data_IF_387978318116
#
_entry.id   IF_387978318116
#
_cell.length_a   1.000
_cell.length_b   1.000
_cell.length_c   1.000
_cell.angle_alpha   90.00
_cell.angle_beta   90.00
_cell.angle_gamma   90.00
#
_symmetry.space_group_name_H-M   'P 1'
#
loop_
_entity.id
_entity.type
_entity.pdbx_description
1 polymer ?
#
# COMPACT_ATOMS: atom_id res chain seq x y z
N UNK A 1 48.60 -45.33 5.28
CA UNK A 1 49.47 -46.04 5.77
C UNK A 1 50.54 -44.75 6.98
N UNK A 2 50.67 -45.23 8.30
CA UNK A 2 51.97 -44.36 8.68
C UNK A 2 51.26 -43.13 9.56
N UNK A 3 50.93 -43.15 10.84
CA UNK A 3 51.21 -42.45 11.58
C UNK A 3 52.55 -41.50 11.85
N UNK A 4 52.83 -40.25 12.71
CA UNK A 4 53.61 -40.27 13.68
C UNK A 4 53.19 -38.94 14.13
N UNK A 5 52.81 -38.36 15.61
CA UNK A 5 53.07 -37.08 16.45
C UNK A 5 54.54 -37.41 17.24
N UNK A 6 55.11 -36.45 17.53
CA UNK A 6 54.53 -35.57 18.92
C UNK A 6 55.06 -34.35 19.21
N UNK A 7 54.70 -33.84 20.12
CA UNK A 7 54.78 -32.60 21.59
C UNK A 7 56.07 -31.90 21.44
N UNK A 8 55.94 -31.17 22.56
CA UNK A 8 56.30 -30.44 23.89
C UNK A 8 55.65 -28.94 24.08
N UNK A 9 54.82 -28.49 25.09
CA UNK A 9 55.20 -28.41 26.08
C UNK A 9 55.60 -27.09 26.65
N UNK A 10 55.00 -26.29 27.42
CA UNK A 10 55.25 -24.95 27.86
C UNK A 10 54.47 -23.90 29.10
N UNK A 11 54.39 -25.16 30.04
CA UNK A 11 53.40 -24.33 31.12
C UNK A 11 53.79 -22.69 32.26
N UNK A 12 53.27 -22.52 32.24
CA UNK A 12 53.34 -21.90 33.81
C UNK A 12 52.81 -20.32 34.35
N UNK A 13 51.95 -20.82 35.56
CA UNK A 13 50.96 -19.68 36.07
C UNK A 13 51.41 -18.55 37.50
N UNK A 14 50.94 -17.69 37.52
CA UNK A 14 50.80 -17.08 39.43
C UNK A 14 50.18 -15.70 39.46
N UNK A 15 49.03 -15.30 39.14
CA UNK A 15 48.75 -15.18 41.26
C UNK A 15 48.71 -13.55 41.58
N UNK A 16 47.67 -12.94 41.73
CA UNK A 16 46.79 -12.55 42.58
C UNK A 16 47.35 -11.33 43.83
N UNK A 17 46.07 -11.05 44.41
CA UNK A 17 46.24 -10.17 44.94
C UNK A 17 45.26 -8.21 45.15
N UNK A 18 44.44 -8.37 45.34
CA UNK A 18 43.16 -7.81 46.28
C UNK A 18 43.53 -6.31 46.80
N UNK A 19 42.37 -5.43 46.59
CA UNK A 19 41.99 -4.53 47.73
C UNK A 19 42.29 -3.32 48.66
N UNK A 20 41.51 -2.82 49.33
CA UNK A 20 40.74 -2.48 49.13
C UNK A 20 39.90 -0.90 49.26
N UNK A 21 38.99 -0.40 49.27
CA UNK A 21 38.01 0.22 49.56
C UNK A 21 38.27 1.52 50.97
N UNK A 22 37.31 2.87 50.96
CA UNK A 22 37.16 3.49 51.49
C UNK A 22 36.10 4.22 51.25
N UNK A 23 34.85 4.79 52.25
CA UNK A 23 33.25 4.78 51.79
C UNK A 23 33.20 6.48 52.69
N UNK A 24 32.51 7.12 52.00
CA UNK A 24 32.20 8.23 52.99
C UNK A 24 30.55 9.31 52.51
N UNK A 25 29.63 9.14 53.26
CA UNK A 25 28.18 9.84 52.78
C UNK A 25 28.36 11.88 53.18
N UNK A 26 27.65 12.12 53.00
CA UNK A 26 26.39 13.34 53.35
C UNK A 26 25.40 13.86 52.27
N UNK A 27 24.48 13.54 51.74
CA UNK A 27 23.48 14.33 52.72
C UNK A 27 23.26 15.75 52.68
N UNK A 28 22.11 15.79 51.84
CA UNK A 28 21.43 16.56 52.04
C UNK A 28 20.19 17.53 51.32
N UNK A 29 18.86 17.00 51.59
CA UNK A 29 17.58 18.10 50.87
C UNK A 29 17.13 18.85 49.75
N UNK A 30 16.20 17.71 49.37
CA UNK A 30 14.55 18.91 48.64
C UNK A 30 14.97 19.67 47.96
N UNK A 31 14.06 19.76 46.80
CA UNK A 31 13.47 20.65 45.91
C UNK A 31 12.65 20.07 45.10
N UNK A 32 11.33 20.64 45.21
CA UNK A 32 10.32 19.95 44.47
C UNK A 32 10.21 20.42 42.77
N UNK A 33 9.79 19.12 41.45
CA UNK A 33 8.67 19.80 40.63
C UNK A 33 8.76 20.63 39.49
N UNK A 34 9.43 20.82 38.99
CA UNK A 34 8.90 21.06 37.10
C UNK A 34 9.45 20.18 36.27
N UNK A 35 9.46 19.20 35.76
CA UNK A 35 9.57 18.54 34.48
C UNK A 35 8.44 19.46 33.84
N UNK A 36 9.56 20.26 32.65
CA UNK A 36 8.46 20.80 31.17
C UNK A 36 8.88 19.51 30.23
N UNK A 37 7.17 19.31 30.45
CA UNK A 37 7.05 18.09 29.02
C UNK A 37 7.10 19.09 28.11
N UNK A 38 8.19 19.16 26.94
CA UNK A 38 8.17 19.75 25.91
C UNK A 38 7.24 18.92 25.07
N UNK A 39 5.75 19.00 24.80
CA UNK A 39 4.99 18.21 24.19
C UNK A 39 5.71 18.44 22.50
N UNK A 40 6.07 17.59 21.92
CA UNK A 40 6.87 18.00 21.18
C UNK A 40 5.80 17.44 19.73
N UNK A 41 5.35 18.07 18.98
CA UNK A 41 3.87 18.80 18.20
C UNK A 41 4.18 17.13 17.26
N UNK A 42 3.64 16.45 16.91
CA UNK A 42 3.18 15.51 16.69
C UNK A 42 1.84 15.41 15.58
N UNK A 43 0.76 16.65 15.98
CA UNK A 43 -0.47 17.07 15.36
C UNK A 43 0.31 17.97 14.05
N UNK A 44 1.50 18.11 13.89
CA UNK A 44 1.38 18.91 12.52
C UNK A 44 1.89 18.33 11.45
N UNK A 45 2.64 17.07 11.62
CA UNK A 45 2.79 15.95 10.92
C UNK A 45 1.81 15.33 10.00
N UNK A 46 1.16 15.03 10.81
CA UNK A 46 -0.34 14.31 9.86
C UNK A 46 -0.80 15.16 9.61
N UNK A 47 -1.20 16.58 9.68
CA UNK A 47 -1.79 17.15 8.85
C UNK A 47 -0.81 17.42 7.55
N UNK A 48 0.20 17.81 7.58
CA UNK A 48 1.28 18.33 6.74
C UNK A 48 1.42 16.94 5.67
N UNK A 49 1.21 15.44 6.25
CA UNK A 49 0.69 14.62 4.91
C UNK A 49 0.06 14.08 4.58
N UNK A 50 -1.34 14.98 5.41
CA UNK A 50 -2.83 14.82 4.71
C UNK A 50 -2.20 15.84 3.39
N UNK A 51 -2.08 17.01 3.63
CA UNK A 51 -1.37 17.96 2.98
C UNK A 51 -1.18 17.71 1.15
N UNK A 52 0.43 16.69 1.44
CA UNK A 52 0.96 16.32 0.59
C UNK A 52 -0.05 14.77 -0.55
N UNK A 53 -0.90 14.21 0.31
CA UNK A 53 -1.66 13.83 -0.43
C UNK A 53 -2.47 13.51 -1.28
N UNK A 54 -3.09 15.04 -0.62
CA UNK A 54 -4.34 15.65 -1.32
C UNK A 54 -4.00 16.50 -2.73
N UNK A 55 -2.41 17.42 -1.94
CA UNK A 55 -2.08 17.91 -3.51
C UNK A 55 -1.28 17.39 -4.99
N UNK A 56 -1.27 15.66 -4.03
CA UNK A 56 -1.09 14.92 -5.14
C UNK A 56 -2.18 14.41 -5.98
N UNK A 57 -3.27 14.26 -5.53
CA UNK A 57 -4.78 13.78 -5.66
C UNK A 57 -4.78 14.65 -6.62
N UNK A 58 -5.18 16.19 -5.84
CA UNK A 58 -5.38 17.79 -6.65
C UNK A 58 -4.46 17.89 -7.92
N UNK A 59 -2.91 17.60 -7.83
CA UNK A 59 -2.35 18.13 -8.76
C UNK A 59 -2.49 17.08 -10.16
N UNK A 60 -2.38 15.53 -9.69
CA UNK A 60 -3.53 14.41 -10.56
C UNK A 60 -4.51 15.36 -10.81
N UNK A 61 -5.39 15.75 -10.48
CA UNK A 61 -6.74 16.02 -10.97
C UNK A 61 -6.76 17.39 -11.35
N UNK A 62 -5.99 17.91 -11.76
CA UNK A 62 -5.95 19.20 -12.27
C UNK A 62 -5.35 19.30 -13.50
N UNK A 63 -4.12 18.40 -13.74
CA UNK A 63 -3.46 18.06 -14.79
C UNK A 63 -4.43 17.20 -15.84
N UNK A 64 -5.36 16.64 -15.40
CA UNK A 64 -6.19 15.76 -16.00
C UNK A 64 -7.24 16.61 -16.77
N UNK A 65 -8.12 17.39 -16.40
CA UNK A 65 -8.64 18.81 -16.53
C UNK A 65 -8.05 19.67 -17.44
N UNK A 66 -6.73 19.85 -17.54
CA UNK A 66 -5.86 20.42 -18.24
C UNK A 66 -5.98 20.49 -20.08
N UNK A 67 -6.80 19.43 -20.16
CA UNK A 67 -6.81 18.59 -21.33
C UNK A 67 -7.97 18.78 -22.21
N UNK A 68 -9.09 19.84 -22.48
CA UNK A 68 -9.68 20.26 -22.82
C UNK A 68 -10.07 21.41 -22.76
N UNK A 69 -10.41 22.80 -23.32
CA UNK A 69 -10.68 23.84 -22.26
C UNK A 69 -12.43 23.76 -21.41
N UNK A 70 -12.35 24.03 -20.26
CA UNK A 70 -13.54 24.67 -20.31
C UNK A 70 -14.22 24.56 -18.71
N UNK A 71 -13.81 25.56 -17.58
CA UNK A 71 -14.02 26.38 -16.14
C UNK A 71 -15.26 25.00 -15.95
N UNK A 72 -14.19 24.88 -14.50
CA UNK A 72 -14.68 24.94 -13.48
C UNK A 72 -14.00 24.05 -11.79
N UNK A 73 -13.10 24.69 -11.19
CA UNK A 73 -13.23 25.01 -9.98
C UNK A 73 -12.94 23.62 -9.05
N UNK A 74 -11.87 22.73 -8.57
CA UNK A 74 -11.67 22.86 -7.63
C UNK A 74 -11.85 21.75 -6.51
N UNK A 75 -10.90 20.45 -6.84
CA UNK A 75 -11.66 19.30 -5.45
C UNK A 75 -12.33 18.10 -6.26
N UNK A 76 -11.33 17.15 -6.82
CA UNK A 76 -12.86 16.31 -7.00
C UNK A 76 -13.61 15.89 -6.00
N UNK A 77 -15.06 15.94 -5.97
CA UNK A 77 -16.36 15.47 -6.06
C UNK A 77 -16.57 14.84 -7.06
N UNK A 78 -16.65 13.55 -6.62
CA UNK A 78 -17.64 13.08 -8.07
C UNK A 78 -18.36 13.64 -8.94
N UNK A 79 -18.57 13.68 -10.08
CA UNK A 79 -19.37 14.80 -10.58
C UNK A 79 -20.84 14.61 -10.22
N UNK A 80 -21.93 15.32 -10.78
CA UNK A 80 -23.20 15.21 -10.65
C UNK A 80 -23.57 13.56 -11.47
N UNK A 81 -23.21 13.67 -12.41
CA UNK A 81 -23.70 12.51 -13.30
C UNK A 81 -22.89 11.29 -12.56
N UNK A 82 -21.82 10.96 -11.86
CA UNK A 82 -21.83 10.06 -11.68
C UNK A 82 -22.00 10.16 -10.49
N UNK A 83 -21.93 10.89 -9.37
CA UNK A 83 -23.12 11.02 -8.11
C UNK A 83 -24.32 10.45 -8.30
N UNK A 84 -25.29 10.82 -9.30
CA UNK A 84 -26.15 10.23 -9.76
C UNK A 84 -26.64 8.80 -10.36
N UNK A 85 -25.68 8.26 -11.26
CA UNK A 85 -25.45 6.65 -11.70
C UNK A 85 -24.80 6.17 -10.41
N UNK A 86 -24.49 6.22 -9.56
CA UNK A 86 -23.78 5.57 -8.39
C UNK A 86 -25.26 5.56 -7.18
N UNK A 87 -25.99 6.70 -6.87
CA UNK A 87 -27.22 6.01 -6.25
C UNK A 87 -28.34 5.09 -7.10
N UNK A 88 -28.41 5.52 -8.15
CA UNK A 88 -29.30 4.11 -9.12
C UNK A 88 -28.49 2.70 -8.88
N UNK A 89 -26.75 2.69 -8.77
CA UNK A 89 -26.31 2.03 -8.42
C UNK A 89 -26.52 1.09 -7.26
N UNK A 90 -27.44 1.76 -6.24
CA UNK A 90 -27.48 1.21 -5.08
C UNK A 90 -25.99 1.50 -3.87
N UNK A 91 -25.09 2.07 -4.86
CA UNK A 91 -23.71 2.52 -3.80
C UNK A 91 -24.11 3.44 -2.44
N UNK A 92 -23.57 2.92 -1.31
CA UNK A 92 -23.65 3.50 -0.19
C UNK A 92 -22.22 4.61 -0.08
N UNK A 93 -22.40 5.73 0.14
CA UNK A 93 -21.37 6.59 0.22
C UNK A 93 -20.68 6.37 1.58
N UNK A 94 -21.23 5.15 2.46
CA UNK A 94 -20.70 5.20 3.77
C UNK A 94 -19.48 3.88 3.42
N UNK A 95 -19.67 2.81 2.67
CA UNK A 95 -19.24 1.73 1.86
C UNK A 95 -17.83 2.06 1.45
N UNK A 96 -18.48 3.01 -0.20
CA UNK A 96 -17.03 3.46 -1.09
C UNK A 96 -17.17 4.94 -0.89
N UNK A 97 -16.14 5.37 -1.55
CA UNK A 97 -15.80 6.70 -2.31
C UNK A 97 -15.94 6.70 -4.14
N UNK A 98 -16.10 7.71 -4.87
CA UNK A 98 -15.67 7.57 -6.09
C UNK A 98 -14.72 8.82 -6.61
N UNK A 99 -14.04 7.89 -7.48
CA UNK A 99 -12.78 8.54 -8.04
C UNK A 99 -12.82 9.07 -9.40
N UNK A 100 -13.37 9.76 -9.84
CA UNK A 100 -13.60 10.34 -11.51
C UNK A 100 -11.97 10.03 -12.26
N UNK A 101 -12.10 9.43 -13.33
CA UNK A 101 -11.01 9.45 -13.98
C UNK A 101 -11.03 10.32 -15.27
N UNK A 102 -10.27 10.49 -16.02
CA UNK A 102 -9.97 11.32 -17.18
C UNK A 102 -11.39 12.17 -17.79
N UNK A 103 -11.47 13.53 -16.61
CA UNK A 103 -12.46 14.17 -16.34
C UNK A 103 -13.97 13.94 -16.46
N UNK A 104 -14.23 12.80 -15.78
CA UNK A 104 -15.65 11.65 -15.64
C UNK A 104 -15.86 10.86 -16.92
N UNK A 105 -14.91 10.61 -17.67
CA UNK A 105 -15.41 9.86 -18.81
C UNK A 105 -15.09 7.82 -17.96
N UNK A 106 -14.83 8.32 -17.42
CA UNK A 106 -15.03 6.61 -16.22
C UNK A 106 -14.89 6.82 -14.75
N UNK A 107 -15.63 6.14 -13.74
CA UNK A 107 -15.78 6.29 -12.19
C UNK A 107 -15.38 5.33 -11.87
N UNK A 108 -14.35 4.93 -10.60
CA UNK A 108 -13.98 4.03 -10.02
C UNK A 108 -14.76 3.99 -8.73
N UNK A 109 -14.90 3.22 -7.92
CA UNK A 109 -15.54 2.81 -6.59
C UNK A 109 -14.30 2.15 -5.63
N UNK A 110 -14.28 2.96 -4.73
CA UNK A 110 -12.68 2.17 -3.83
C UNK A 110 -13.51 2.51 -2.59
N UNK A 111 -13.25 1.41 -1.72
CA UNK A 111 -13.56 0.95 -0.73
C UNK A 111 -12.70 2.21 0.52
N UNK A 112 -13.75 2.48 1.28
CA UNK A 112 -13.28 3.32 2.33
C UNK A 112 -11.99 2.99 3.03
N UNK A 113 -12.28 1.85 3.87
CA UNK A 113 -10.68 1.10 4.74
C UNK A 113 -9.88 0.36 4.05
N UNK A 114 -10.03 -0.15 2.71
CA UNK A 114 -9.20 -0.68 1.91
C UNK A 114 -8.16 0.00 0.90
N UNK A 115 -9.27 1.20 0.02
CA UNK A 115 -8.76 1.21 -0.87
C UNK A 115 -8.83 0.36 -2.02
N UNK A 116 -9.32 -0.64 -2.00
CA UNK A 116 -9.46 -1.61 -3.17
C UNK A 116 -10.53 -1.30 -3.88
N UNK A 117 -10.44 -1.53 -4.98
CA UNK A 117 -11.93 -1.19 -6.13
C UNK A 117 -12.75 -2.21 -6.01
N UNK A 118 -14.30 -1.68 -5.64
CA UNK A 118 -15.33 -2.82 -5.71
C UNK A 118 -15.28 -2.76 -7.51
N UNK A 119 -15.83 -1.75 -8.08
CA UNK A 119 -15.80 -1.76 -9.46
C UNK A 119 -15.81 -0.13 -9.96
N UNK A 120 -16.65 0.08 -11.28
CA UNK A 120 -16.20 1.04 -11.68
C UNK A 120 -17.98 1.44 -12.60
N UNK A 121 -17.63 2.92 -13.39
CA UNK A 121 -18.60 3.08 -14.40
C UNK A 121 -18.11 3.57 -15.37
N UNK A 122 -18.30 2.97 -16.46
CA UNK A 122 -17.78 3.27 -18.33
C UNK A 122 -18.12 4.40 -18.76
N UNK A 123 -18.19 5.38 -19.75
CA UNK A 123 -18.42 6.12 -20.54
C UNK A 123 -19.78 6.55 -20.46
N UNK A 124 -20.51 5.66 -20.31
CA UNK A 124 -22.25 5.89 -20.39
C UNK A 124 -22.63 5.54 -19.28
N UNK A 125 -22.15 5.54 -17.80
CA UNK A 125 -22.50 5.72 -17.00
C UNK A 125 -23.25 3.93 -16.08
N UNK A 126 -22.52 3.30 -16.82
CA UNK A 126 -23.06 1.55 -16.85
C UNK A 126 -21.87 1.10 -15.62
N UNK A 127 -22.78 0.77 -14.26
CA UNK A 127 -21.92 0.66 -13.57
C UNK A 127 -21.59 -1.28 -13.57
N UNK A 128 -20.30 -1.94 -13.40
CA UNK A 128 -19.40 -2.91 -13.04
C UNK A 128 -19.23 -3.38 -11.94
N UNK A 129 -19.26 -3.91 -11.28
CA UNK A 129 -18.66 -5.05 -10.20
C UNK A 129 -17.60 -6.17 -10.08
N UNK A 130 -16.64 -5.73 -9.75
CA UNK A 130 -16.13 -6.94 -9.44
C UNK A 130 -16.62 -8.30 -8.67
N UNK A 131 -15.93 -9.31 -8.97
CA UNK A 131 -16.52 -10.81 -8.66
C UNK A 131 -16.25 -10.70 -6.93
N UNK A 132 -17.08 -10.88 -5.92
CA UNK A 132 -17.10 -10.62 -4.55
C UNK A 132 -17.12 -9.35 -4.14
N UNK A 133 -17.61 -8.23 -5.11
CA UNK A 133 -18.07 -6.71 -4.54
C UNK A 133 -19.42 -6.48 -4.62
N UNK A 134 -20.38 -7.78 -4.94
CA UNK A 134 -21.54 -7.22 -5.71
C UNK A 134 -22.63 -6.16 -4.13
N UNK A 135 -22.26 -6.74 -2.87
CA UNK A 135 -22.73 -6.20 -1.63
C UNK A 135 -22.52 -4.32 -1.88
N UNK A 136 -21.36 -4.31 -2.41
CA UNK A 136 -20.98 -2.42 -2.19
C UNK A 136 -21.38 -2.20 -3.67
N UNK A 137 -21.70 -2.57 -4.37
CA UNK A 137 -22.40 -1.99 -6.04
C UNK A 137 -23.61 -3.05 -6.05
N UNK A 138 -24.78 -2.79 -5.65
CA UNK A 138 -26.16 -3.80 -5.77
C UNK A 138 -26.40 -4.08 -7.37
N UNK A 139 -26.98 -2.73 -7.74
CA UNK A 139 -27.25 -2.82 -8.80
C UNK A 139 -26.48 -2.82 -10.58
N UNK A 140 -24.98 -3.41 -10.17
CA UNK A 140 -24.24 -2.99 -11.27
C UNK A 140 -23.95 -4.54 -11.89
N UNK A 141 -23.71 -4.10 -13.45
CA UNK A 141 -22.77 -5.58 -13.87
C UNK A 141 -21.66 -6.47 -13.27
N UNK A 142 -22.34 -7.70 -13.05
CA UNK A 142 -21.02 -8.40 -12.70
C UNK A 142 -20.36 -9.10 -13.55
N UNK A 143 -18.61 -8.41 -12.93
CA UNK A 143 -17.41 -8.71 -14.19
C UNK A 143 -17.06 -10.08 -13.55
N UNK A 144 -16.66 -11.39 -14.50
CA UNK A 144 -16.51 -11.98 -14.19
C UNK A 144 -15.34 -12.89 -13.87
N UNK A 145 -13.89 -11.74 -13.41
CA UNK A 145 -13.43 -11.85 -12.38
C UNK A 145 -12.83 -11.06 -11.26
N UNK A 146 -12.11 -11.40 -10.30
CA UNK A 146 -12.11 -10.42 -9.00
C UNK A 146 -10.99 -9.27 -9.30
N UNK A 147 -11.15 -8.50 -8.19
CA UNK A 147 -9.81 -7.32 -8.03
C UNK A 147 -8.90 -7.99 -7.36
N UNK A 148 -8.21 -8.82 -7.90
CA UNK A 148 -6.74 -9.30 -7.54
C UNK A 148 -6.01 -9.59 -8.55
N UNK A 149 -4.77 -9.63 -7.85
CA UNK A 149 -3.43 -9.57 -9.12
C UNK A 149 -3.75 -10.99 -9.95
N UNK A 150 -3.98 -12.07 -9.17
CA UNK A 150 -4.26 -13.69 -9.73
C UNK A 150 -5.16 -13.64 -11.02
N UNK A 151 -6.20 -12.99 -10.67
CA UNK A 151 -7.27 -12.75 -11.67
C UNK A 151 -7.30 -12.00 -12.69
N UNK A 152 -6.52 -10.32 -12.18
CA UNK A 152 -6.00 -9.24 -13.25
C UNK A 152 -4.96 -9.91 -14.04
N UNK A 153 -3.82 -9.99 -13.66
CA UNK A 153 -2.58 -10.36 -14.45
C UNK A 153 -1.97 -11.55 -14.20
N UNK A 154 -2.55 -12.43 -13.70
CA UNK A 154 -2.36 -14.51 -13.31
C UNK A 154 -1.09 -14.24 -12.39
N UNK A 155 -0.85 -13.39 -11.33
CA UNK A 155 -0.56 -13.42 -9.73
C UNK A 155 0.51 -11.89 -10.12
N UNK A 156 0.74 -12.06 -8.68
CA UNK A 156 1.85 -10.34 -8.33
C UNK A 156 2.92 -10.49 -8.98
N UNK A 157 3.13 -11.73 -9.45
CA UNK A 157 4.86 -11.51 -9.95
C UNK A 157 4.87 -11.12 -11.49
N UNK A 158 3.76 -10.68 -11.59
CA UNK A 158 3.63 -10.45 -13.37
C UNK A 158 2.86 -8.61 -12.53
N UNK A 159 3.14 -8.11 -11.57
CA UNK A 159 3.40 -6.33 -11.04
C UNK A 159 4.17 -5.97 -12.28
N UNK A 160 5.22 -7.01 -12.35
CA UNK A 160 6.30 -7.06 -12.97
C UNK A 160 6.54 -6.22 -14.58
N UNK A 161 5.62 -6.66 -15.27
CA UNK A 161 5.44 -5.90 -16.66
C UNK A 161 4.29 -4.79 -16.72
N UNK A 162 3.55 -4.55 -15.98
CA UNK A 162 2.80 -3.66 -16.11
C UNK A 162 3.41 -2.03 -16.18
N UNK A 163 3.04 -1.01 -16.94
CA UNK A 163 2.91 0.36 -17.59
C UNK A 163 2.39 1.21 -16.43
N UNK A 164 3.17 1.67 -15.85
CA UNK A 164 2.65 2.45 -14.74
C UNK A 164 2.94 4.38 -14.97
N UNK A 165 2.47 5.38 -14.69
CA UNK A 165 2.78 6.48 -15.05
C UNK A 165 1.53 7.34 -16.02
N UNK A 166 2.11 8.51 -15.65
CA UNK A 166 0.76 9.40 -16.95
C UNK A 166 0.00 8.82 -18.31
N UNK A 167 1.25 8.40 -19.05
CA UNK A 167 -0.08 7.67 -20.27
C UNK A 167 -0.38 6.15 -19.84
N UNK A 168 0.23 5.68 -18.81
CA UNK A 168 -0.61 4.30 -18.98
C UNK A 168 -1.66 4.72 -17.86
N UNK A 169 -2.01 5.79 -16.61
CA UNK A 169 -3.17 5.90 -16.42
C UNK A 169 -4.34 6.78 -17.06
N UNK A 170 -3.65 7.52 -18.24
CA UNK A 170 -4.94 7.48 -19.26
C UNK A 170 -5.40 6.19 -20.54
N UNK A 171 -4.18 5.82 -20.79
CA UNK A 171 -4.56 4.21 -21.23
C UNK A 171 -5.61 3.51 -20.31
N UNK A 172 -5.54 3.66 -19.43
CA UNK A 172 -6.26 2.78 -18.17
C UNK A 172 -7.74 3.38 -17.75
N UNK A 173 -7.51 4.39 -17.94
CA UNK A 173 -8.46 5.49 -18.18
C UNK A 173 -9.77 4.98 -18.83
N UNK A 174 -9.10 5.32 -20.21
CA UNK A 174 -10.08 5.37 -21.83
C UNK A 174 -10.13 4.14 -21.37
N UNK A 175 -9.53 2.55 -21.45
CA UNK A 175 -10.21 1.51 -21.22
C UNK A 175 -11.39 1.07 -20.07
N UNK A 176 -11.18 1.78 -19.43
CA UNK A 176 -12.60 1.66 -18.36
C UNK A 176 -13.78 2.58 -18.91
N UNK A 177 -13.38 3.38 -19.90
CA UNK A 177 -14.48 4.57 -19.93
C UNK A 177 -15.07 3.99 -21.24
N UNK A 178 -14.37 2.94 -21.92
CA UNK A 178 -14.61 2.46 -23.51
C UNK A 178 -15.37 1.03 -23.36
N UNK A 179 -15.52 0.49 -22.13
CA UNK A 179 -15.57 -0.88 -21.79
C UNK A 179 -16.82 -1.21 -21.89
N UNK A 180 -17.42 -1.99 -23.12
CA UNK A 180 -18.76 -2.63 -23.39
C UNK A 180 -18.71 -4.21 -22.89
N UNK A 181 -19.31 -4.37 -21.91
CA UNK A 181 -19.17 -5.86 -21.69
C UNK A 181 -20.14 -6.94 -22.39
N UNK A 182 -21.05 -6.69 -23.22
CA UNK A 182 -21.84 -7.02 -24.43
C UNK A 182 -20.70 -7.67 -26.09
N UNK A 183 -19.69 -6.20 -26.00
CA UNK A 183 -19.07 -6.66 -27.34
C UNK A 183 -17.57 -7.22 -26.86
N UNK A 184 -17.30 -6.50 -25.52
CA UNK A 184 -15.95 -7.22 -25.09
C UNK A 184 -15.46 -8.58 -25.74
N UNK A 185 -14.27 -8.77 -26.10
CA UNK A 185 -13.53 -10.06 -26.42
C UNK A 185 -12.74 -10.09 -25.26
N UNK A 186 -11.84 -11.15 -25.76
CA UNK A 186 -11.04 -11.51 -24.66
C UNK A 186 -9.13 -10.46 -24.21
N UNK A 187 -9.33 -10.10 -25.43
CA UNK A 187 -8.37 -8.61 -25.74
C UNK A 187 -8.97 -7.65 -25.02
N UNK A 188 -9.72 -6.88 -25.27
CA UNK A 188 -10.84 -6.13 -24.12
C UNK A 188 -10.91 -6.04 -23.38
N UNK A 189 -10.87 -7.48 -22.57
CA UNK A 189 -11.12 -8.05 -21.36
C UNK A 189 -9.89 -7.91 -20.59
N UNK A 190 -8.97 -8.60 -21.08
CA UNK A 190 -7.48 -8.57 -20.76
C UNK A 190 -6.68 -7.45 -20.35
N UNK A 191 -6.91 -6.12 -22.10
CA UNK A 191 -6.61 -4.96 -21.45
C UNK A 191 -7.27 -3.89 -20.18
N UNK A 192 -8.40 -4.11 -19.88
CA UNK A 192 -9.42 -4.08 -18.84
C UNK A 192 -8.82 -4.48 -17.48
N UNK A 193 -8.31 -5.98 -17.29
CA UNK A 193 -7.88 -6.22 -16.37
C UNK A 193 -6.12 -5.59 -15.87
N UNK A 194 -5.57 -5.52 -16.86
CA UNK A 194 -4.22 -4.77 -16.93
C UNK A 194 -4.97 -3.71 -16.69
N UNK A 195 -5.70 -2.47 -17.35
CA UNK A 195 -5.89 -1.16 -16.82
C UNK A 195 -6.11 -1.04 -15.39
N UNK A 196 -7.20 -1.98 -14.76
CA UNK A 196 -7.27 -2.33 -13.20
C UNK A 196 -6.22 -2.62 -12.59
N UNK A 197 -5.36 -3.61 -12.66
CA UNK A 197 -3.87 -3.64 -12.05
C UNK A 197 -3.19 -2.18 -11.87
N UNK A 198 -3.35 -1.96 -13.16
CA UNK A 198 -2.26 -0.37 -12.93
C UNK A 198 -2.37 0.65 -12.49
N UNK A 199 -3.94 0.98 -12.19
CA UNK A 199 -4.12 1.77 -11.46
C UNK A 199 -4.98 1.55 -9.81
N UNK A 200 -5.02 0.32 -9.34
CA UNK A 200 -4.46 -0.37 -8.27
C UNK A 200 -3.46 0.15 -7.47
N UNK A 201 -1.84 -0.24 -8.69
CA UNK A 201 -0.90 0.25 -8.25
C UNK A 201 -0.81 1.43 -7.75
N UNK A 202 -1.06 2.22 -9.19
CA UNK A 202 -1.12 4.02 -8.93
C UNK A 202 -1.64 4.69 -8.39
N UNK A 203 -2.83 4.09 -7.38
CA UNK A 203 -3.98 4.92 -6.15
C UNK A 203 -3.75 4.18 -5.03
N UNK A 204 -4.06 2.79 -5.20
CA UNK A 204 -4.71 2.08 -4.12
C UNK A 204 -3.07 1.55 -2.77
N UNK A 205 -1.88 1.06 -3.60
CA UNK A 205 -1.08 0.74 -3.66
C UNK A 205 0.17 2.07 -3.23
N UNK A 206 0.16 3.01 -3.72
CA UNK A 206 1.12 4.07 -3.74
C UNK A 206 -0.02 4.95 -2.87
N UNK A 207 -0.89 4.90 -2.09
CA UNK A 207 -1.33 5.76 -1.04
C UNK A 207 -0.75 4.71 0.39
N UNK A 208 -0.90 3.52 0.24
CA UNK A 208 -0.49 2.48 1.14
C UNK A 208 0.88 2.65 1.90
N UNK A 209 1.37 2.60 0.68
CA UNK A 209 3.04 2.11 0.76
C UNK A 209 3.82 2.94 0.08
N UNK A 210 4.86 3.63 0.93
CA UNK A 210 5.76 4.45 0.50
C UNK A 210 6.83 4.24 -0.24
N UNK A 211 7.35 3.11 -0.62
CA UNK A 211 8.57 2.55 -1.43
C UNK A 211 7.21 2.56 -3.14
N UNK A 212 5.93 2.19 -3.29
CA UNK A 212 5.55 2.03 -4.47
C UNK A 212 5.19 3.45 -4.46
N UNK A 213 4.67 4.40 -3.40
CA UNK A 213 4.42 5.95 -4.10
C UNK A 213 5.69 6.75 -4.63
N UNK A 214 6.69 6.32 -4.06
CA UNK A 214 8.14 6.85 -4.15
C UNK A 214 8.65 6.15 -5.73
N UNK A 215 8.63 5.09 -6.33
CA UNK A 215 8.34 4.39 -7.73
C UNK A 215 7.42 4.91 -8.40
N UNK A 216 6.17 4.77 -8.24
CA UNK A 216 4.96 6.17 -9.38
C UNK A 216 5.66 7.33 -9.51
N UNK A 217 5.89 7.96 -8.40
CA UNK A 217 6.21 9.29 -8.00
C UNK A 217 7.66 9.73 -9.44
N UNK A 218 8.37 8.93 -8.93
CA UNK A 218 9.62 8.87 -10.03
C UNK A 218 10.08 8.97 -11.38
N UNK A 219 8.89 8.10 -11.58
CA UNK A 219 8.89 7.42 -12.98
C UNK A 219 7.43 8.24 -13.51
N UNK A 220 6.58 9.03 -13.35
CA UNK A 220 5.53 9.34 -13.51
C UNK A 220 5.53 10.35 -14.85
N UNK A 221 6.10 11.11 -14.66
CA UNK A 221 6.26 11.85 -16.49
C UNK A 221 6.75 11.00 -17.95
N UNK A 222 8.27 10.08 -17.14
CA UNK A 222 8.98 9.16 -18.30
C UNK A 222 8.20 8.05 -18.24
N UNK A 223 6.91 8.04 -17.60
CA UNK A 223 6.59 6.16 -18.00
C UNK A 223 7.40 5.11 -18.12
N UNK A 224 8.88 5.63 -17.17
CA UNK A 224 9.43 4.58 -16.89
C UNK A 224 8.80 3.67 -15.43
N UNK A 225 8.18 4.37 -14.81
CA UNK A 225 7.61 3.79 -13.94
C UNK A 225 6.76 2.31 -14.17
N UNK A 226 8.50 1.01 -14.48
CA UNK A 226 7.88 -0.39 -14.43
C UNK A 226 8.57 -0.74 -13.21
N UNK A 227 7.61 -1.94 -13.02
CA UNK A 227 7.70 -2.73 -11.61
C UNK A 227 9.21 -3.85 -12.77
N UNK A 228 10.08 -4.46 -12.46
CA UNK A 228 11.03 -5.02 -12.64
C UNK A 228 10.67 -6.13 -13.36
N UNK A 229 11.00 -6.59 -15.17
CA UNK A 229 11.24 -7.91 -15.33
C UNK A 229 12.62 -8.22 -15.05
N UNK A 230 12.07 -9.60 -14.49
CA UNK A 230 13.60 -10.30 -14.54
C UNK A 230 14.47 -10.29 -15.75
N UNK A 231 15.55 -9.46 -15.82
CA UNK A 231 16.49 -10.00 -17.13
C UNK A 231 17.65 -8.43 -17.06
N UNK A 232 18.58 -8.71 -15.94
CA UNK A 232 19.86 -7.44 -16.25
C UNK A 232 19.56 -5.91 -15.74
N UNK A 233 19.72 -5.22 -14.86
CA UNK A 233 19.87 -4.21 -14.33
C UNK A 233 18.81 -3.65 -12.97
N UNK A 234 19.62 -3.71 -12.10
CA UNK A 234 19.64 -3.59 -10.75
C UNK A 234 18.24 -2.82 -10.50
N UNK A 235 16.82 -2.98 -10.21
CA UNK A 235 15.74 -2.33 -10.69
C UNK A 235 14.78 -2.28 -8.92
N UNK A 236 14.59 -1.22 -8.24
CA UNK A 236 13.65 -1.10 -6.83
C UNK A 236 12.19 -1.68 -6.95
N UNK A 237 11.90 -2.51 -7.84
CA UNK A 237 10.50 -3.02 -7.95
C UNK A 237 9.85 -3.89 -7.61
N UNK A 238 11.15 -5.44 -7.61
CA UNK A 238 10.69 -6.27 -7.31
C UNK A 238 10.76 -6.89 -5.72
N UNK A 239 11.58 -5.95 -4.79
CA UNK A 239 11.78 -5.58 -3.93
C UNK A 239 10.67 -5.48 -2.77
N UNK A 240 9.69 -4.94 -3.53
CA UNK A 240 8.56 -4.53 -3.29
C UNK A 240 7.11 -5.15 -3.20
N UNK A 241 7.52 -5.80 -4.02
CA UNK A 241 6.12 -6.78 -3.72
C UNK A 241 5.83 -8.01 -2.97
N UNK A 242 6.95 -8.18 -2.02
CA UNK A 242 6.59 -8.77 -0.48
C UNK A 242 5.66 -7.83 0.69
N UNK A 243 5.74 -6.30 0.30
CA UNK A 243 5.16 -4.93 0.95
C UNK A 243 3.75 -5.49 0.27
N UNK A 244 3.48 -5.08 -0.94
CA UNK A 244 1.73 -5.55 -1.02
C UNK A 244 1.50 -6.77 -1.33
N UNK A 245 1.93 -7.91 -1.03
CA UNK A 245 1.44 -9.58 -0.84
C UNK A 245 1.27 -9.21 0.63
N UNK A 246 2.18 -8.62 1.95
CA UNK A 246 1.85 -8.67 3.06
C UNK A 246 1.33 -7.41 3.81
N UNK A 247 0.45 -6.36 3.23
CA UNK A 247 0.55 -5.16 3.75
C UNK A 247 -0.91 -5.33 4.81
N UNK A 248 -2.05 -6.34 4.58
CA UNK A 248 -2.79 -6.78 5.70
C UNK A 248 -2.12 -7.29 6.72
N UNK A 249 -1.30 -8.15 6.82
CA UNK A 249 -0.47 -8.92 7.60
C UNK A 249 0.51 -7.64 8.27
N UNK A 250 1.10 -7.26 8.10
CA UNK A 250 1.77 -5.69 8.00
C UNK A 250 1.56 -4.86 9.32
N UNK A 251 0.04 -5.08 8.86
CA UNK A 251 -1.21 -3.67 9.00
C UNK A 251 -1.91 -4.54 10.43
N UNK A 252 -2.02 -5.27 10.57
CA UNK A 252 -2.59 -6.03 11.81
C UNK A 252 -1.14 -5.96 12.86
N UNK A 253 -0.15 -6.57 12.83
CA UNK A 253 1.12 -6.53 13.18
C UNK A 253 1.39 -5.28 13.92
N UNK A 254 1.57 -3.94 13.37
CA UNK A 254 1.26 -3.07 13.39
C UNK A 254 0.62 -2.34 14.03
N UNK A 255 -0.69 -2.71 14.31
CA UNK A 255 -2.24 -1.96 15.38
C UNK A 255 -2.22 -2.98 16.24
N UNK A 256 -1.48 -4.25 16.70
CA UNK A 256 -1.29 -5.45 17.55
C UNK A 256 -0.28 -4.20 18.46
N UNK A 257 0.65 -4.33 18.02
CA UNK A 257 2.08 -3.74 18.51
C UNK A 257 1.50 -2.39 19.33
N UNK A 258 1.10 -1.58 18.43
CA UNK A 258 0.52 -0.18 19.08
C UNK A 258 -0.42 -0.19 20.34
N UNK A 259 -1.11 -1.35 20.32
CA UNK A 259 -2.25 -1.94 21.88
C UNK A 259 -1.04 -2.89 22.59
N UNK A 260 -0.30 -3.30 22.39
CA UNK A 260 0.45 -4.09 23.22
C UNK A 260 1.80 -3.55 23.79
N UNK A 261 2.37 -2.84 22.98
CA UNK A 261 3.90 -2.26 23.20
C UNK A 261 4.78 -3.54 22.14
N UNK A 262 4.23 -4.52 21.56
CA UNK A 262 5.21 -5.78 21.59
C UNK A 262 5.20 -6.13 19.84
N UNK A 263 6.11 -6.36 19.30
CA UNK A 263 6.37 -7.05 18.40
C UNK A 263 7.27 -8.55 18.45
N UNK A 264 5.72 -9.31 18.19
CA UNK A 264 5.98 -10.44 18.92
C UNK A 264 4.66 -11.45 18.09
N UNK A 265 3.97 -10.79 17.57
CA UNK A 265 2.76 -11.08 17.04
C UNK A 265 2.42 -12.60 16.18
N UNK A 266 1.56 -12.95 16.00
CA UNK A 266 1.68 -14.62 15.20
C UNK A 266 2.44 -14.12 13.21
N UNK A 267 2.12 -13.08 12.46
CA UNK A 267 2.34 -12.73 11.92
C UNK A 267 3.97 -12.29 11.56
N UNK A 268 4.76 -12.30 12.76
CA UNK A 268 6.04 -11.22 13.09
C UNK A 268 7.20 -12.35 11.85
N UNK A 269 7.17 -13.49 12.36
CA UNK A 269 8.25 -14.51 11.89
C UNK A 269 7.77 -14.34 10.45
N UNK A 270 6.60 -14.71 9.35
CA UNK A 270 6.27 -14.54 8.11
C UNK A 270 7.01 -13.33 8.05
N UNK A 271 6.24 -11.84 8.26
CA UNK A 271 6.91 -10.65 7.55
C UNK A 271 8.21 -10.83 8.10
N UNK A 272 9.53 -11.20 8.45
CA UNK A 272 11.44 -11.55 8.64
C UNK A 272 10.94 -11.83 7.37
N UNK A 273 10.63 -13.03 7.46
CA UNK A 273 10.92 -14.02 6.14
C UNK A 273 10.92 -14.27 5.23
N UNK A 274 9.46 -13.27 4.82
CA UNK A 274 9.23 -13.44 3.88
C UNK A 274 9.51 -11.64 3.05
N UNK A 275 9.06 -10.72 3.55
CA UNK A 275 9.42 -9.06 3.50
C UNK A 275 10.53 -8.50 3.88
N UNK A 276 11.30 -9.21 5.00
CA UNK A 276 12.71 -8.52 5.53
C UNK A 276 11.93 -7.74 6.54
N UNK A 277 11.34 -7.72 7.12
CA UNK A 277 10.26 -6.08 8.32
C UNK A 277 10.73 -7.28 9.61
N UNK A 278 11.94 -6.67 10.55
CA UNK A 278 11.94 -7.01 11.96
C UNK A 278 11.62 -6.26 13.04
N UNK A 279 10.98 -5.26 12.71
CA UNK A 279 10.56 -4.35 13.87
C UNK A 279 9.09 -3.29 13.01
N UNK A 280 8.70 -2.97 14.30
CA UNK A 280 7.42 -1.95 14.13
C UNK A 280 7.64 -0.62 13.15
N UNK A 281 8.75 -0.08 13.78
CA UNK A 281 9.15 0.86 12.95
C UNK A 281 9.24 0.92 11.62
N UNK A 282 10.37 -0.55 10.92
CA UNK A 282 10.25 -0.76 9.79
C UNK A 282 8.94 -0.75 8.79
N UNK A 283 8.30 -1.76 9.64
CA UNK A 283 6.89 -1.34 9.31
C UNK A 283 6.30 -0.02 8.96
N UNK A 284 6.25 0.91 9.68
CA UNK A 284 5.80 2.12 10.17
C UNK A 284 6.41 2.84 9.13
N UNK A 285 7.85 2.47 8.02
CA UNK A 285 8.26 2.96 7.56
C UNK A 285 7.73 2.75 6.06
N UNK A 286 7.45 1.61 5.83
CA UNK A 286 7.07 1.26 4.46
C UNK A 286 5.64 1.60 4.79
N UNK A 287 4.78 1.27 5.44
CA UNK A 287 3.57 1.35 5.90
C UNK A 287 2.40 2.43 6.09
N UNK A 288 1.74 3.40 5.33
CA UNK A 288 1.78 4.65 5.68
C UNK A 288 -0.39 5.05 5.91
N UNK A 289 -0.76 4.08 5.17
CA UNK A 289 -2.54 3.75 5.04
C UNK A 289 -2.02 2.16 5.64
N UNK A 290 -2.55 1.84 7.24
CA UNK A 290 -2.90 0.34 7.46
C UNK A 290 -4.51 -0.09 7.38
N UNK A 291 -4.23 -1.15 6.89
CA UNK A 291 -5.70 -1.76 6.66
C UNK A 291 -6.24 -2.02 8.12
N UNK A 292 -7.13 -2.71 8.41
CA UNK A 292 -7.71 -3.09 9.64
C UNK A 292 -8.58 -4.11 9.54
N UNK A 293 -7.51 -5.52 9.41
CA UNK A 293 -7.86 -6.41 9.03
C UNK A 293 -7.97 -7.66 10.19
N UNK A 294 -9.21 -8.10 10.38
CA UNK A 294 -9.32 -9.25 11.68
C UNK A 294 -8.32 -10.71 11.07
N UNK A 295 -8.02 -11.15 12.54
CA UNK A 295 -6.98 -12.24 12.55
C UNK A 295 -7.87 -13.32 11.89
N UNK A 296 -9.24 -13.63 11.83
CA UNK A 296 -9.90 -14.14 11.04
C UNK A 296 -9.53 -14.32 9.36
N UNK A 297 -10.14 -12.89 8.94
CA UNK A 297 -9.96 -12.66 7.79
C UNK A 297 -8.05 -13.12 7.44
N UNK A 298 -7.06 -13.01 8.42
CA UNK A 298 -5.94 -13.19 7.62
C UNK A 298 -5.34 -14.59 8.05
N UNK A 299 -6.04 -15.49 9.18
CA UNK A 299 -5.83 -16.99 8.82
C UNK A 299 -6.29 -17.29 7.51
N UNK A 300 -7.49 -16.84 6.67
CA UNK A 300 -8.30 -17.80 5.45
C UNK A 300 -7.22 -16.93 4.48
N UNK A 301 -6.77 -15.70 4.68
CA UNK A 301 -5.67 -15.49 3.46
C UNK A 301 -4.53 -16.31 3.53
N UNK A 302 -3.71 -17.06 4.89
CA UNK A 302 -2.73 -17.73 5.18
C UNK A 302 -3.18 -19.22 4.27
N UNK A 303 -4.11 -19.37 4.68
CA UNK A 303 -4.61 -20.62 4.59
C UNK A 303 -4.94 -21.40 2.48
N UNK A 304 -4.84 -20.37 1.92
CA UNK A 304 -5.23 -20.51 0.16
C UNK A 304 -3.93 -19.85 -0.14
N UNK A 305 -2.38 -19.93 0.57
CA UNK A 305 -1.47 -19.82 -0.21
C UNK A 305 -0.83 -20.87 0.16
#
# INVERSE_FOLDING_TARGET
MASTSPSFAGTAASAVMTRPVEVSKSSSHSAACRRSRRKSSHSAGLLFFFFFALLFLAVYLLDLSAGHGGRRRGGSVSSAAASLSARQAGISADDVFLIDLDDGEATLAAHRHSLSFAGFADRSNHWHVFRGDEDAIPNARRLPFRNNYRDLIGGIENLPGLPLGRAAAAEAAEALASYDAHAAGEEETAALKRAVAALSVMLAEAMRLKPIRETVSNGWESGEARTPSTHGGSTPAAEHLPYIEHLDTMSFEVIRWKRTGKWDGPFTGVLRKSAGIHSADEALAIAKLLANPTLAQLILAHSTT
#
